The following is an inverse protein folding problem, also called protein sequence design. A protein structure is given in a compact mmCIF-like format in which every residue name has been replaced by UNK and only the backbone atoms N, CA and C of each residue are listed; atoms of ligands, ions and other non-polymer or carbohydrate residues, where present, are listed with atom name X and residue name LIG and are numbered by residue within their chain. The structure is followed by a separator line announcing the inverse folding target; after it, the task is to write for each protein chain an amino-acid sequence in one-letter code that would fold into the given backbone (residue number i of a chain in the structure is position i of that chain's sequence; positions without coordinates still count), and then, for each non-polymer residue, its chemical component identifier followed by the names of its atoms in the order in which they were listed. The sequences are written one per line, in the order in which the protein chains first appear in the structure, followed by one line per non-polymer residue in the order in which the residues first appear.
data_IF_050220818783
#
_entry.id   IF_050220818783
#
_cell.length_a   1.000
_cell.length_b   1.000
_cell.length_c   1.000
_cell.angle_alpha   90.00
_cell.angle_beta   90.00
_cell.angle_gamma   90.00
#
_symmetry.space_group_name_H-M   'P 1'
#
loop_
_entity.id
_entity.type
_entity.pdbx_description
1 polymer ?
#
# COMPACT_ATOMS: atom_id res chain seq x y z
N UNK A 1 13.59 10.92 -4.07
CA UNK A 1 12.11 10.94 -3.97
C UNK A 1 12.23 10.09 -2.56
N UNK A 2 11.35 11.11 -1.61
CA UNK A 2 11.74 10.81 0.04
C UNK A 2 10.93 10.08 0.39
N UNK A 3 9.32 10.09 -0.09
CA UNK A 3 8.04 9.10 0.15
C UNK A 3 7.50 8.80 -1.18
N UNK A 4 6.68 7.92 -0.76
CA UNK A 4 5.45 7.08 -1.43
C UNK A 4 4.12 7.11 -0.92
N UNK A 5 3.28 8.19 -1.79
CA UNK A 5 1.49 8.22 -1.11
C UNK A 5 1.18 7.28 -2.25
N UNK A 6 0.13 6.20 -1.41
CA UNK A 6 -0.78 5.56 -2.11
C UNK A 6 -2.07 5.43 -2.01
N UNK A 7 -3.05 6.49 -2.48
CA UNK A 7 -4.74 6.51 -2.53
C UNK A 7 -5.44 5.55 -3.10
N UNK A 8 -6.31 4.97 -2.43
CA UNK A 8 -6.81 3.55 -3.10
C UNK A 8 -8.08 3.69 -2.49
N UNK A 9 -8.99 3.51 -3.44
CA UNK A 9 -10.74 3.00 -3.76
C UNK A 9 -10.65 1.95 -3.78
N UNK A 10 -11.33 1.29 -2.85
CA UNK A 10 -11.92 0.02 -2.76
C UNK A 10 -12.86 -0.46 -3.15
N UNK A 11 -13.68 0.26 -3.64
CA UNK A 11 -15.09 0.21 -4.29
C UNK A 11 -15.75 -1.29 -3.72
N UNK A 12 -15.74 -2.29 -4.63
CA UNK A 12 -15.82 -3.26 -4.03
C UNK A 12 -15.37 -4.90 -3.36
N UNK A 13 -13.62 -4.56 -3.71
CA UNK A 13 -12.88 -4.87 -3.00
C UNK A 13 -12.74 -4.71 -1.84
N UNK A 14 -12.88 -5.86 -0.64
CA UNK A 14 -12.00 -5.61 0.48
C UNK A 14 -10.87 -5.16 0.81
N UNK A 15 -10.70 -3.86 1.98
CA UNK A 15 -9.90 -3.32 1.77
C UNK A 15 -8.51 -4.31 2.66
N UNK A 16 -8.83 -5.60 3.69
CA UNK A 16 -8.10 -6.08 3.85
C UNK A 16 -7.03 -6.89 3.31
N UNK A 17 -7.04 -7.47 1.79
CA UNK A 17 -6.99 -7.66 0.49
C UNK A 17 -5.95 -6.78 0.13
N UNK A 18 -6.33 -6.12 0.06
CA UNK A 18 -5.40 -4.62 -0.32
C UNK A 18 -4.11 -4.25 0.49
N UNK A 19 -4.50 -4.17 1.64
CA UNK A 19 -3.40 -4.36 2.71
C UNK A 19 -2.63 -4.86 3.19
N UNK A 20 -3.19 -6.17 2.52
CA UNK A 20 -1.64 -7.59 2.64
C UNK A 20 -1.24 -7.51 1.41
N UNK A 21 -1.62 -7.45 0.53
CA UNK A 21 -0.77 -6.99 -1.06
C UNK A 21 -0.06 -6.24 -1.11
N UNK A 22 -0.69 -4.91 -0.40
CA UNK A 22 0.81 -3.75 0.13
C UNK A 22 1.98 -4.47 0.61
N UNK A 23 1.35 -4.79 1.94
CA UNK A 23 2.78 -5.17 2.72
C UNK A 23 3.35 -6.44 2.14
N UNK A 24 2.80 -7.37 1.54
CA UNK A 24 3.79 -8.15 0.87
C UNK A 24 4.69 -7.56 -0.36
N UNK A 25 3.78 -6.67 -0.81
CA UNK A 25 4.83 -6.18 -1.89
C UNK A 25 6.17 -5.51 -1.51
N UNK A 26 5.89 -4.40 -0.51
CA UNK A 26 6.82 -3.51 0.36
C UNK A 26 7.93 -4.68 0.69
N UNK A 27 7.82 -6.09 1.38
CA UNK A 27 8.79 -6.43 1.75
C UNK A 27 9.43 -7.11 0.72
N UNK A 28 9.00 -7.28 -0.69
CA UNK A 28 9.11 -8.12 -1.36
C UNK A 28 10.21 -7.64 -2.63
N UNK A 29 9.91 -5.86 -2.08
CA UNK A 29 10.45 -4.70 -3.08
C UNK A 29 11.84 -4.20 -2.28
N UNK A 30 12.14 -4.92 -0.80
CA UNK A 30 12.53 -4.25 0.32
C UNK A 30 12.74 -2.34 -0.02
N UNK A 31 11.59 -1.69 -0.08
CA UNK A 31 11.38 -0.40 0.21
C UNK A 31 12.49 0.38 1.31
N UNK A 32 12.86 1.57 0.85
CA UNK A 32 14.05 1.85 2.08
C UNK A 32 13.62 3.51 2.14
N UNK A 33 12.39 3.67 2.11
CA UNK A 33 11.90 4.77 1.68
C UNK A 33 9.96 4.52 2.25
N UNK A 34 9.72 5.83 3.20
CA UNK A 34 8.53 5.90 3.75
C UNK A 34 7.18 5.92 2.82
N UNK A 35 6.63 4.65 2.69
CA UNK A 35 5.36 4.67 2.23
C UNK A 35 3.88 5.16 2.93
N UNK A 36 3.10 5.41 2.59
CA UNK A 36 1.90 6.23 3.43
C UNK A 36 0.71 5.98 1.92
N UNK A 37 0.10 5.22 3.29
CA UNK A 37 -1.27 4.06 2.08
C UNK A 37 -2.79 5.02 2.75
N UNK A 38 -3.41 4.93 1.63
CA UNK A 38 -4.98 5.57 2.16
C UNK A 38 -5.22 4.97 1.86
N UNK A 39 -6.21 3.99 2.33
CA UNK A 39 -7.59 3.01 1.60
C UNK A 39 -8.92 3.97 2.18
N UNK A 40 -9.82 3.79 0.63
CA UNK A 40 -10.60 4.83 1.78
C UNK A 40 -12.42 3.59 0.38
#
# INVERSE_FOLDING_TARGET
VDAIFVNIFGGIMRCDVIAEGIIKATKDLDLKIPVVVRLQ
#
